data_IF_303379671845
#
_entry.id   IF_303379671845
#
_cell.length_a   1.000
_cell.length_b   1.000
_cell.length_c   1.000
_cell.angle_alpha   90.00
_cell.angle_beta   90.00
_cell.angle_gamma   90.00
#
_symmetry.space_group_name_H-M   'P 1'
#
loop_
_entity.id
_entity.type
_entity.pdbx_description
1 polymer ?
#
# COMPACT_ATOMS: atom_id res chain seq x y z
N UNK A 1 10.85 -4.44 -12.27
CA UNK A 1 10.34 -3.06 -11.66
C UNK A 1 9.52 -2.59 -11.03
N UNK A 2 9.50 -1.94 -9.70
CA UNK A 2 8.26 -1.35 -9.01
C UNK A 2 8.15 -0.31 -9.55
N UNK A 3 7.23 0.70 -9.69
CA UNK A 3 6.77 1.62 -10.35
C UNK A 3 5.44 2.31 -9.46
N UNK A 4 5.08 3.82 -9.27
CA UNK A 4 4.51 4.59 -8.46
C UNK A 4 4.16 5.25 -9.06
N UNK A 5 2.85 5.67 -9.75
CA UNK A 5 2.48 7.14 -10.15
C UNK A 5 1.40 7.77 -9.04
N UNK A 6 1.33 8.60 -8.95
CA UNK A 6 0.35 9.48 -8.07
C UNK A 6 -0.32 10.61 -8.68
N UNK A 7 -1.61 11.13 -8.24
CA UNK A 7 -1.68 12.09 -8.35
C UNK A 7 -2.46 12.86 -6.94
N UNK A 8 -2.37 14.13 -6.90
CA UNK A 8 -2.71 14.61 -5.39
C UNK A 8 -3.20 15.81 -5.95
N UNK A 9 -4.22 15.92 -5.22
CA UNK A 9 -5.63 17.48 -5.51
C UNK A 9 -5.21 17.69 -6.83
N UNK A 10 -5.40 16.50 -7.71
CA UNK A 10 -5.96 17.10 -9.44
C UNK A 10 -7.33 16.55 -9.81
N UNK A 11 -8.07 16.13 -9.11
CA UNK A 11 -9.19 15.48 -9.60
C UNK A 11 -10.08 15.91 -8.22
N UNK A 12 -11.29 16.44 -8.77
CA UNK A 12 -12.27 17.29 -7.62
C UNK A 12 -13.15 16.15 -6.97
N UNK A 13 -13.00 14.40 -7.28
CA UNK A 13 -13.94 13.51 -6.59
C UNK A 13 -12.76 12.68 -5.53
N UNK A 14 -11.62 12.82 -6.32
CA UNK A 14 -10.19 11.99 -5.42
C UNK A 14 -9.34 12.81 -5.30
N UNK A 15 -8.55 13.10 -3.60
CA UNK A 15 -7.76 13.86 -3.18
C UNK A 15 -6.66 13.30 -3.91
N UNK A 16 -6.32 11.81 -3.78
CA UNK A 16 -5.25 11.14 -3.88
C UNK A 16 -5.61 10.10 -4.81
N UNK A 17 -5.10 9.74 -5.87
CA UNK A 17 -5.55 8.75 -6.67
C UNK A 17 -3.44 8.06 -7.06
N UNK A 18 -3.56 6.50 -6.91
CA UNK A 18 -2.15 5.90 -6.59
C UNK A 18 -2.48 4.80 -7.20
N UNK A 19 -1.82 4.77 -8.27
CA UNK A 19 -1.53 3.59 -9.43
C UNK A 19 -0.04 2.66 -8.99
N UNK A 20 -0.18 1.57 -8.37
CA UNK A 20 1.24 1.16 -8.85
C UNK A 20 1.12 -0.36 -8.61
N UNK A 21 2.43 -1.22 -9.13
CA UNK A 21 2.80 -2.56 -9.65
C UNK A 21 3.79 -2.75 -8.57
N UNK A 22 3.86 -4.04 -8.40
CA UNK A 22 5.21 -4.25 -7.50
C UNK A 22 5.74 -5.96 -7.67
N UNK A 23 7.31 -5.80 -8.85
CA UNK A 23 7.70 -6.75 -9.34
C UNK A 23 8.54 -7.47 -8.29
N UNK A 24 8.20 -8.88 -7.67
CA UNK A 24 8.60 -9.77 -6.80
C UNK A 24 8.36 -11.17 -7.31
N UNK A 25 9.30 -12.54 -6.84
CA UNK A 25 9.28 -13.55 -7.19
C UNK A 25 8.16 -14.03 -6.45
N UNK A 26 7.51 -14.68 -7.25
CA UNK A 26 6.28 -15.51 -6.99
C UNK A 26 6.45 -16.73 -5.97
N UNK A 27 7.38 -17.43 -4.56
CA UNK A 27 7.80 -17.34 -3.71
C UNK A 27 7.83 -16.83 -2.59
N UNK A 28 7.87 -15.40 -2.70
CA UNK A 28 7.83 -14.36 -2.11
C UNK A 28 6.23 -13.97 -1.77
N UNK A 29 5.73 -14.76 -0.33
CA UNK A 29 4.37 -14.79 0.10
C UNK A 29 3.79 -13.66 0.62
N UNK A 30 2.62 -12.75 0.11
CA UNK A 30 2.40 -11.41 0.30
C UNK A 30 0.77 -12.10 0.55
N UNK A 31 -0.12 -11.23 1.50
CA UNK A 31 -1.35 -10.70 1.90
C UNK A 31 -2.33 -9.60 0.71
N UNK A 32 -3.18 -9.84 0.21
CA UNK A 32 -3.83 -8.95 -0.12
C UNK A 32 -4.25 -7.92 1.37
N UNK A 33 -4.84 -6.42 0.27
CA UNK A 33 -4.76 -5.17 1.67
C UNK A 33 -6.31 -5.45 2.31
N UNK A 34 -5.73 -5.07 3.84
CA UNK A 34 -6.54 -5.85 4.68
C UNK A 34 -6.16 -4.90 5.98
N UNK A 35 -6.85 -4.47 7.10
CA UNK A 35 -6.55 -3.80 8.39
C UNK A 35 -5.85 -4.66 9.13
N UNK A 36 -4.63 -4.87 9.59
CA UNK A 36 -4.09 -5.37 10.45
C UNK A 36 -4.06 -5.72 11.10
N UNK A 37 -4.23 -7.06 12.36
CA UNK A 37 -4.91 -7.50 13.67
C UNK A 37 -3.78 -6.85 14.14
N UNK A 38 -2.46 -6.66 14.20
CA UNK A 38 -1.40 -6.15 15.33
C UNK A 38 -1.28 -4.54 15.19
N UNK A 39 -2.15 -3.95 13.87
CA UNK A 39 -1.93 -2.29 13.69
C UNK A 39 -3.17 -2.19 12.66
N UNK A 40 -4.32 -1.93 13.94
CA UNK A 40 -5.54 -1.92 12.90
C UNK A 40 -6.39 -0.94 12.51
N UNK A 41 -4.99 0.60 12.54
CA UNK A 41 -5.15 1.45 12.07
C UNK A 41 -4.43 1.93 10.47
N UNK A 42 -4.06 0.13 10.10
CA UNK A 42 -2.99 0.36 8.90
C UNK A 42 -3.75 -0.43 8.20
N UNK A 43 -3.96 0.06 6.28
CA UNK A 43 -4.76 -0.65 5.30
C UNK A 43 -3.41 -1.11 4.82
N UNK A 44 -3.36 -2.07 4.32
CA UNK A 44 -2.28 -2.33 3.43
C UNK A 44 -2.43 -3.67 3.14
N UNK A 45 -1.76 -3.80 1.84
CA UNK A 45 -0.93 -5.54 1.75
C UNK A 45 0.18 -6.07 3.04
N UNK A 46 0.19 -7.57 3.05
CA UNK A 46 1.33 -7.23 3.51
C UNK A 46 2.46 -8.84 3.51
N UNK A 47 3.93 -8.51 3.35
CA UNK A 47 5.11 -8.89 3.31
C UNK A 47 4.63 -10.16 4.24
N UNK A 48 4.94 -10.98 3.90
CA UNK A 48 4.39 -12.72 5.30
C UNK A 48 5.95 -12.49 5.62
N UNK A 49 6.96 -12.69 4.82
CA UNK A 49 8.41 -12.58 4.84
C UNK A 49 9.31 -12.03 5.97
N UNK A 50 8.74 -10.49 5.48
CA UNK A 50 9.30 -9.52 6.38
C UNK A 50 8.84 -8.92 7.37
N UNK A 51 7.04 -9.58 7.26
CA UNK A 51 6.06 -8.50 7.73
C UNK A 51 5.86 -7.56 7.93
N UNK A 52 6.18 -6.34 7.08
CA UNK A 52 5.87 -5.28 6.81
C UNK A 52 5.23 -4.98 5.42
N UNK A 53 4.95 -3.54 4.47
CA UNK A 53 4.64 -3.78 3.38
C UNK A 53 5.23 -3.00 2.96
N UNK A 54 4.76 -2.67 1.29
CA UNK A 54 5.51 -1.84 0.25
C UNK A 54 5.01 -0.36 -0.01
N UNK A 55 3.26 -0.20 0.68
CA UNK A 55 2.62 0.39 0.28
C UNK A 55 1.11 0.66 1.11
N UNK A 56 0.95 1.71 1.86
CA UNK A 56 -0.12 1.62 2.66
C UNK A 56 -0.70 3.01 3.46
N UNK A 57 -2.08 3.21 3.64
CA UNK A 57 -2.34 4.07 4.19
C UNK A 57 -3.19 4.06 5.81
N UNK A 58 -2.96 4.94 6.54
CA UNK A 58 -3.55 4.76 7.59
C UNK A 58 -4.73 5.18 8.08
N UNK A 59 -5.54 4.84 8.84
CA UNK A 59 -7.03 5.82 9.42
C UNK A 59 -7.20 7.16 9.26
N UNK A 60 -6.09 7.67 10.19
CA UNK A 60 -5.08 9.10 10.03
C UNK A 60 -5.10 10.08 8.80
N UNK A 61 -5.13 9.34 7.99
CA UNK A 61 -4.70 9.70 6.62
C UNK A 61 -3.19 10.43 6.07
N UNK A 62 -2.37 9.29 6.70
CA UNK A 62 -1.32 9.13 6.38
C UNK A 62 -1.19 8.30 5.35
N UNK A 63 0.21 8.42 4.06
CA UNK A 63 0.38 7.57 3.18
C UNK A 63 1.96 7.67 2.96
N UNK A 64 2.09 6.05 2.81
CA UNK A 64 3.44 5.87 2.77
C UNK A 64 3.96 4.61 1.52
N UNK A 65 4.64 4.32 1.00
CA UNK A 65 5.33 3.95 -0.01
C UNK A 65 6.73 3.85 -0.49
N UNK A 66 7.36 2.57 -0.62
CA UNK A 66 8.67 2.69 -1.43
C UNK A 66 8.62 1.99 -2.59
#
# INVERSE_FOLDING_TARGET
MCLIVFAYQTHKDFPLLVAANRDEFYKRTSEASHFWPDEPDILAGRDVLAGGTWLGISKQGRFAAI
#
